data_IF_895807785176
#
_entry.id   IF_895807785176
#
_cell.length_a   1.000
_cell.length_b   1.000
_cell.length_c   1.000
_cell.angle_alpha   90.00
_cell.angle_beta   90.00
_cell.angle_gamma   90.00
#
_symmetry.space_group_name_H-M   'P 1'
#
loop_
_entity.id
_entity.type
_entity.pdbx_description
1 polymer ?
#
# COMPACT_ATOMS: atom_id res chain seq x y z
N UNK A 1 14.35 1.49 -4.70
CA UNK A 1 14.29 0.35 -3.83
C UNK A 1 15.68 0.47 -3.30
N UNK A 2 16.68 -0.05 -3.80
CA UNK A 2 18.07 0.30 -3.06
C UNK A 2 18.52 -0.93 -2.80
N UNK A 3 17.43 -2.12 -2.36
CA UNK A 3 18.29 -3.50 -1.63
C UNK A 3 18.32 -4.05 -2.63
N UNK A 4 19.56 -5.57 -2.10
CA UNK A 4 20.20 -6.39 -3.10
C UNK A 4 19.51 -7.79 -2.35
N UNK A 5 18.60 -7.62 -1.28
CA UNK A 5 17.78 -9.12 -0.58
C UNK A 5 16.16 -8.62 -0.71
N UNK A 6 15.63 -9.36 -0.55
CA UNK A 6 13.63 -9.62 -0.56
C UNK A 6 13.55 -8.49 1.09
N UNK A 7 12.97 -7.65 0.91
CA UNK A 7 13.03 -6.61 2.04
C UNK A 7 11.98 -7.11 2.58
N UNK A 8 11.82 -7.20 4.02
CA UNK A 8 10.79 -7.74 5.40
C UNK A 8 10.61 -6.71 6.12
N UNK A 9 8.94 -6.50 5.92
CA UNK A 9 8.43 -5.01 6.90
C UNK A 9 7.25 -6.09 6.86
N UNK A 10 6.28 -4.99 7.87
CA UNK A 10 5.25 -4.95 8.16
C UNK A 10 4.21 -3.91 9.35
N UNK A 11 3.34 -3.97 8.93
CA UNK A 11 2.26 -2.91 9.99
C UNK A 11 2.36 -3.33 11.42
N UNK A 12 3.62 -2.85 12.10
CA UNK A 12 3.55 -3.17 13.62
C UNK A 12 3.91 -2.05 14.50
N UNK A 13 3.59 -2.02 16.07
CA UNK A 13 4.46 -1.26 16.94
C UNK A 13 5.99 -0.96 16.96
N UNK A 14 6.58 -0.16 17.91
CA UNK A 14 7.86 0.11 17.97
C UNK A 14 8.90 -0.96 18.68
N UNK A 15 7.82 -1.54 19.44
CA UNK A 15 8.10 -3.06 20.16
C UNK A 15 9.10 -4.19 19.39
N UNK A 16 7.46 -4.61 18.66
CA UNK A 16 7.57 -5.32 17.52
C UNK A 16 9.11 -5.13 16.41
N UNK A 17 8.92 -3.70 15.82
CA UNK A 17 9.98 -3.47 14.53
C UNK A 17 11.17 -3.52 15.04
N UNK A 18 11.30 -3.22 16.70
CA UNK A 18 12.68 -3.49 17.25
C UNK A 18 13.29 -4.80 17.88
N UNK A 19 12.17 -6.05 17.84
CA UNK A 19 12.44 -6.92 18.02
C UNK A 19 13.49 -8.08 17.20
N UNK A 20 13.05 -7.47 15.85
CA UNK A 20 13.49 -8.08 14.77
C UNK A 20 14.04 -7.21 13.66
N UNK A 21 15.25 -7.73 12.60
CA UNK A 21 15.73 -6.69 11.80
C UNK A 21 15.03 -6.83 10.74
N UNK A 22 13.96 -5.86 10.99
CA UNK A 22 13.03 -5.49 9.86
C UNK A 22 13.64 -4.19 8.54
N UNK A 23 13.21 -4.38 7.65
CA UNK A 23 13.86 -2.82 6.77
C UNK A 23 12.82 -2.13 6.31
N UNK A 24 11.47 -2.15 6.86
CA UNK A 24 10.21 -1.42 6.34
C UNK A 24 8.89 -1.53 7.76
N UNK A 25 8.23 -0.27 7.60
CA UNK A 25 7.11 -0.55 7.72
C UNK A 25 5.72 -0.03 6.92
N UNK A 26 4.53 0.37 7.03
CA UNK A 26 3.65 0.37 5.94
C UNK A 26 2.65 0.99 7.17
N UNK A 27 2.07 2.44 7.24
CA UNK A 27 0.95 2.79 7.02
C UNK A 27 -0.10 3.60 6.03
N UNK A 28 -1.16 3.29 6.13
CA UNK A 28 -1.92 4.43 5.46
C UNK A 28 -1.93 5.72 5.93
N UNK A 29 -2.01 6.36 4.43
CA UNK A 29 -2.54 8.18 4.55
C UNK A 29 -4.03 7.96 3.74
N UNK A 30 -4.95 8.07 4.69
CA UNK A 30 -6.24 8.30 3.96
C UNK A 30 -7.11 8.79 4.92
N UNK A 31 -7.84 9.84 4.43
CA UNK A 31 -9.44 10.65 4.89
C UNK A 31 -9.92 11.45 4.23
N UNK A 32 -10.87 12.11 4.65
CA UNK A 32 -11.37 13.51 3.64
C UNK A 32 -10.39 14.08 3.52
N UNK A 33 -10.14 14.57 2.37
CA UNK A 33 -9.03 15.76 1.93
C UNK A 33 -9.48 17.48 2.87
N UNK A 34 -8.65 17.92 3.06
CA UNK A 34 -8.39 19.15 3.89
C UNK A 34 -9.91 20.15 3.98
N UNK A 35 -10.59 20.74 4.24
CA UNK A 35 -11.26 21.26 4.17
C UNK A 35 -11.30 22.40 3.58
N UNK A 36 -10.24 23.22 3.54
CA UNK A 36 -9.75 24.41 2.54
C UNK A 36 -8.00 24.16 2.73
N UNK A 37 -8.00 25.10 1.41
CA UNK A 37 -6.19 25.21 1.56
C UNK A 37 -5.49 25.93 2.99
N UNK A 38 -6.40 26.60 3.60
CA UNK A 38 -5.64 27.47 4.68
C UNK A 38 -4.92 26.71 5.86
N UNK A 39 -5.30 24.71 5.62
CA UNK A 39 -4.98 23.68 6.76
C UNK A 39 -3.77 23.44 6.39
N UNK A 40 -3.17 24.01 5.27
CA UNK A 40 -1.93 23.21 4.91
C UNK A 40 -0.78 23.89 5.34
N UNK A 41 -1.19 25.47 6.02
CA UNK A 41 0.13 26.12 6.81
C UNK A 41 -0.60 26.74 7.78
N UNK A 42 -1.70 26.73 8.60
CA UNK A 42 -2.25 27.29 9.61
C UNK A 42 -2.33 26.48 10.66
N UNK A 43 -2.00 26.29 12.01
CA UNK A 43 -2.26 26.03 13.54
C UNK A 43 -4.35 25.92 13.29
N UNK A 44 -4.97 25.58 12.24
CA UNK A 44 -6.66 25.30 12.13
C UNK A 44 -6.47 23.95 12.70
N UNK A 45 -5.90 23.03 13.03
CA UNK A 45 -5.68 22.07 13.68
C UNK A 45 -6.20 22.01 15.04
N UNK A 46 -5.40 23.05 15.66
CA UNK A 46 -5.77 23.85 17.08
C UNK A 46 -7.33 24.03 17.47
N UNK A 47 -7.87 24.44 16.22
CA UNK A 47 -9.54 24.86 16.62
C UNK A 47 -10.78 24.13 16.35
N UNK A 48 -10.52 23.53 15.03
CA UNK A 48 -11.41 22.09 14.88
C UNK A 48 -10.29 20.93 14.65
N UNK A 49 -10.76 19.65 15.60
CA UNK A 49 -10.15 18.40 14.56
C UNK A 49 -11.24 18.14 13.73
N UNK A 50 -10.52 17.88 12.17
CA UNK A 50 -11.52 17.73 11.55
C UNK A 50 -11.35 16.55 10.82
N UNK A 51 -10.83 15.53 11.38
CA UNK A 51 -10.77 13.80 10.67
C UNK A 51 -9.51 13.70 10.05
N UNK A 52 -8.79 14.93 9.26
CA UNK A 52 -8.19 15.60 8.30
C UNK A 52 -6.62 14.57 8.77
N UNK A 53 -5.79 13.54 8.55
CA UNK A 53 -4.72 13.17 8.87
C UNK A 53 -3.87 13.89 8.90
N UNK A 54 -3.86 15.36 7.90
CA UNK A 54 -2.30 16.40 8.34
C UNK A 54 -2.67 17.01 9.86
N UNK A 55 -3.38 16.90 10.58
CA UNK A 55 -4.19 17.23 11.59
C UNK A 55 -3.66 16.29 13.02
N UNK A 56 -3.12 15.18 12.87
CA UNK A 56 -2.82 13.87 13.43
C UNK A 56 -1.60 14.86 14.36
N UNK A 57 -2.01 14.14 15.55
CA UNK A 57 -1.55 14.90 16.94
C UNK A 57 -2.16 16.20 17.36
N UNK A 58 -3.16 16.75 16.65
CA UNK A 58 -4.15 17.63 17.57
C UNK A 58 -2.96 18.75 17.25
N UNK A 59 -2.88 19.95 18.27
CA UNK A 59 -3.13 21.30 18.67
C UNK A 59 -1.29 21.39 18.85
N UNK A 60 -0.38 20.11 19.24
CA UNK A 60 0.99 20.41 19.76
C UNK A 60 1.66 20.18 18.63
N UNK A 61 1.65 19.95 16.85
CA UNK A 61 1.90 19.28 16.11
C UNK A 61 1.73 20.74 14.65
N UNK A 62 2.81 20.44 13.72
CA UNK A 62 2.44 21.15 12.61
C UNK A 62 1.75 20.15 11.53
N UNK A 63 0.83 21.09 10.61
CA UNK A 63 0.08 20.42 10.02
C UNK A 63 1.00 19.00 9.10
N UNK A 64 0.78 18.22 9.22
CA UNK A 64 1.60 16.77 8.60
C UNK A 64 2.43 16.11 9.33
N UNK A 65 2.52 16.61 10.34
CA UNK A 65 3.21 15.96 11.16
C UNK A 65 3.27 14.51 11.38
N UNK A 66 2.39 13.81 10.88
CA UNK A 66 1.81 12.10 10.68
C UNK A 66 3.36 12.05 10.16
N UNK A 67 3.18 12.23 9.02
CA UNK A 67 3.97 11.61 8.09
C UNK A 67 5.60 12.02 8.07
N UNK A 68 6.18 13.69 8.84
CA UNK A 68 7.42 13.73 9.18
C UNK A 68 8.11 13.29 10.56
N UNK A 69 7.19 12.84 11.30
CA UNK A 69 7.16 12.02 12.90
C UNK A 69 7.46 11.11 12.30
N UNK A 70 7.20 10.40 11.50
CA UNK A 70 6.82 8.78 11.47
C UNK A 70 8.03 8.32 10.71
N UNK A 71 8.18 9.04 9.36
CA UNK A 71 9.24 9.03 8.86
C UNK A 71 10.91 9.14 9.23
N UNK A 72 11.16 10.45 10.38
CA UNK A 72 11.78 10.41 11.34
C UNK A 72 12.07 9.39 12.16
N UNK A 73 10.98 9.04 12.12
CA UNK A 73 10.92 8.08 13.95
C UNK A 73 11.46 6.44 13.53
N UNK A 74 10.99 5.81 12.25
CA UNK A 74 11.59 4.81 11.55
C UNK A 74 12.59 4.92 10.80
N UNK A 75 13.67 5.93 10.19
CA UNK A 75 14.57 6.33 10.16
C UNK A 75 15.95 6.26 11.43
N UNK A 76 15.57 6.22 12.05
CA UNK A 76 16.17 6.07 13.88
C UNK A 76 15.53 4.62 14.63
N UNK A 77 15.07 3.84 13.89
CA UNK A 77 14.77 2.57 14.12
C UNK A 77 16.36 1.56 14.78
N UNK A 78 16.01 0.89 15.56
CA UNK A 78 17.35 -0.02 16.33
C UNK A 78 16.87 -1.47 16.49
N UNK A 79 18.33 -2.32 15.87
CA UNK A 79 17.46 -3.68 16.28
C UNK A 79 19.38 -3.98 17.04
N UNK A 80 18.76 -4.85 18.79
CA UNK A 80 19.78 -5.03 19.06
C UNK A 80 20.69 -3.97 19.89
N UNK A 81 19.82 -3.05 20.05
CA UNK A 81 20.68 -1.55 20.42
C UNK A 81 21.55 -0.97 19.29
N UNK A 82 21.90 -1.44 18.14
CA UNK A 82 22.60 -0.55 16.84
C UNK A 82 21.74 -0.26 16.36
N UNK A 83 21.91 0.78 15.40
CA UNK A 83 21.03 1.96 14.61
C UNK A 83 20.36 0.52 12.89
N UNK A 84 19.47 0.21 13.24
CA UNK A 84 18.94 -0.23 11.40
C UNK A 84 17.91 0.13 10.82
N UNK A 85 18.34 1.51 10.30
CA UNK A 85 17.37 2.52 9.82
C UNK A 85 15.80 1.43 8.82
N UNK A 86 14.95 1.96 9.41
CA UNK A 86 13.66 1.52 8.54
C UNK A 86 13.12 2.52 7.47
N UNK A 87 12.25 1.85 6.38
CA UNK A 87 11.59 2.68 5.32
C UNK A 87 10.01 2.62 5.53
N UNK A 88 9.33 3.76 5.57
CA UNK A 88 8.20 3.63 5.33
C UNK A 88 7.87 3.26 4.10
N UNK A 89 6.91 2.35 4.04
CA UNK A 89 5.93 2.19 2.65
C UNK A 89 4.49 2.68 2.93
N UNK A 90 3.88 3.73 2.44
CA UNK A 90 3.21 5.09 2.61
C UNK A 90 1.75 4.31 1.48
N UNK A 91 0.43 4.13 2.20
CA UNK A 91 -0.53 3.46 1.26
C UNK A 91 -1.20 5.28 1.24
N UNK A 92 -1.52 5.05 -0.09
CA UNK A 92 -2.31 6.91 0.01
C UNK A 92 -3.22 5.77 -0.67
N UNK A 93 -4.26 6.12 0.09
CA UNK A 93 -5.72 5.25 -0.03
C UNK A 93 -6.70 6.36 -0.06
N UNK A 94 -6.74 7.69 -0.18
CA UNK A 94 -7.53 8.65 -0.13
C UNK A 94 -8.91 9.01 -1.30
N UNK A 95 -8.81 8.22 -2.27
CA UNK A 95 -10.10 8.25 -3.19
C UNK A 95 -11.27 7.88 -2.23
N UNK A 96 -11.10 6.43 -1.70
CA UNK A 96 -12.19 6.54 -1.32
C UNK A 96 -13.28 7.29 0.06
N UNK A 97 -12.01 7.62 0.91
CA UNK A 97 -12.90 8.64 1.28
C UNK A 97 -13.25 9.93 0.93
N UNK A 98 -12.86 10.04 -0.52
CA UNK A 98 -13.63 11.21 -1.11
C UNK A 98 -14.82 10.43 -2.01
N UNK A 99 -14.84 9.10 -2.20
CA UNK A 99 -16.07 8.68 -3.02
C UNK A 99 -16.85 8.75 -1.88
N UNK A 100 -16.88 8.73 -0.28
CA UNK A 100 -17.57 9.05 0.50
C UNK A 100 -18.12 10.43 0.33
N UNK A 101 -17.46 11.12 0.27
CA UNK A 101 -17.75 12.75 0.16
C UNK A 101 -18.80 12.74 -1.34
N UNK A 102 -19.01 11.64 -2.24
CA UNK A 102 -19.51 11.94 -3.62
C UNK A 102 -20.85 11.37 -3.47
N UNK A 103 -21.25 11.06 -2.06
CA UNK A 103 -22.18 10.47 -1.80
C UNK A 103 -22.35 9.19 -2.13
N UNK A 104 -21.77 8.23 -2.69
CA UNK A 104 -21.91 6.82 -3.25
C UNK A 104 -20.69 6.10 -2.62
N UNK A 105 -20.86 4.70 -1.90
CA UNK A 105 -19.56 3.44 -1.37
C UNK A 105 -18.65 3.79 -1.86
N UNK A 106 -17.86 2.69 -1.46
CA UNK A 106 -16.50 2.21 -2.02
C UNK A 106 -16.44 2.18 -4.01
N UNK A 107 -16.08 2.32 -4.57
CA UNK A 107 -16.03 2.24 -6.01
C UNK A 107 -16.73 3.06 -6.91
N UNK A 108 -18.16 2.53 -7.15
CA UNK A 108 -18.93 3.77 -7.68
C UNK A 108 -18.67 5.27 -7.25
N UNK A 109 -18.61 5.50 -6.04
CA UNK A 109 -18.00 7.03 -5.21
C UNK A 109 -16.64 7.39 -5.65
N UNK A 110 -16.11 7.04 -5.76
CA UNK A 110 -14.80 7.46 -5.82
C UNK A 110 -14.40 7.31 -7.33
N UNK A 111 -15.11 6.36 -8.63
CA UNK A 111 -15.05 7.03 -10.01
C UNK A 111 -16.03 8.22 -10.26
N UNK A 112 -17.16 8.69 -9.13
CA UNK A 112 -17.86 9.94 -9.44
C UNK A 112 -16.83 10.93 -8.84
N UNK A 113 -16.32 10.99 -7.93
CA UNK A 113 -15.56 11.94 -7.24
C UNK A 113 -14.25 12.16 -8.22
N UNK A 114 -13.99 11.09 -8.80
CA UNK A 114 -12.19 12.13 -9.57
C UNK A 114 -13.11 12.85 -10.93
N UNK A 115 -14.54 12.94 -11.47
CA UNK A 115 -15.44 13.07 -12.05
C UNK A 115 -15.55 14.31 -11.84
N UNK A 116 -15.46 14.71 -10.73
CA UNK A 116 -16.06 16.18 -9.85
C UNK A 116 -14.59 16.96 -9.61
N UNK A 117 -14.33 18.52 -10.66
CA UNK A 117 -13.37 19.26 -10.37
C UNK A 117 -13.10 19.89 -8.91
N UNK A 118 -14.44 19.75 -8.46
CA UNK A 118 -14.38 20.37 -6.87
C UNK A 118 -13.48 19.19 -6.19
N UNK A 119 -13.81 18.05 -6.47
CA UNK A 119 -13.39 17.28 -5.20
C UNK A 119 -11.85 16.96 -5.49
N UNK A 120 -11.72 16.33 -7.19
CA UNK A 120 -10.38 16.34 -7.56
C UNK A 120 -9.92 16.87 -7.08
N UNK A 121 -10.09 18.58 -7.56
CA UNK A 121 -8.93 19.44 -7.04
C UNK A 121 -8.33 19.30 -5.19
N UNK A 122 -9.31 18.67 -4.52
CA UNK A 122 -8.94 18.65 -2.97
C UNK A 122 -8.18 17.64 -2.81
N UNK A 123 -8.21 16.74 -3.54
CA UNK A 123 -7.20 15.37 -3.30
C UNK A 123 -5.88 15.88 -4.21
N UNK A 124 -6.09 16.16 -5.09
CA UNK A 124 -4.68 16.77 -5.95
C UNK A 124 -3.99 17.49 -4.86
N UNK A 125 -4.58 18.13 -4.46
CA UNK A 125 -3.95 19.40 -3.55
C UNK A 125 -3.36 18.68 -1.74
N UNK A 126 -4.05 17.62 -1.83
CA UNK A 126 -4.20 17.08 -0.11
C UNK A 126 -2.93 15.70 -0.66
N UNK A 127 -2.60 15.40 -1.87
CA UNK A 127 -1.56 14.99 -2.07
C UNK A 127 -0.13 15.11 -2.70
N UNK A 128 -0.53 16.42 -3.01
CA UNK A 128 0.76 17.38 -3.18
C UNK A 128 1.68 17.61 -1.54
N UNK A 129 0.34 17.97 -0.64
CA UNK A 129 0.51 18.55 0.65
C UNK A 129 2.05 17.10 1.01
N UNK A 130 1.10 15.97 1.07
CA UNK A 130 1.61 15.01 1.15
C UNK A 130 3.38 14.05 0.96
N UNK A 131 3.51 14.57 -0.48
CA UNK A 131 4.66 14.32 -1.05
C UNK A 131 5.45 15.51 -0.75
N UNK A 132 5.10 16.59 -0.33
CA UNK A 132 5.91 18.05 0.06
C UNK A 132 6.28 17.68 1.42
N UNK A 133 5.61 16.52 2.37
CA UNK A 133 6.09 16.55 3.70
C UNK A 133 7.12 15.38 4.03
N UNK A 134 7.07 14.27 2.80
CA UNK A 134 8.25 13.03 2.68
C UNK A 134 9.12 13.91 1.94
N UNK A 135 8.99 15.04 0.99
CA UNK A 135 10.25 15.74 0.35
C UNK A 135 11.42 14.58 -0.34
N UNK A 136 12.36 14.58 0.35
CA UNK A 136 13.91 14.10 0.03
C UNK A 136 13.92 12.60 0.36
N UNK A 137 13.19 12.02 1.26
CA UNK A 137 12.88 10.93 2.14
C UNK A 137 12.75 9.80 0.85
N UNK A 138 13.83 8.67 1.88
CA UNK A 138 13.99 7.44 0.86
C UNK A 138 12.73 6.33 1.40
N UNK A 139 12.05 6.83 1.13
CA UNK A 139 10.71 6.02 1.24
C UNK A 139 10.03 5.21 0.12
N UNK A 140 8.77 4.63 0.21
CA UNK A 140 7.91 3.83 -0.86
C UNK A 140 6.55 4.26 -0.55
N UNK A 141 5.62 4.46 -1.78
CA UNK A 141 4.13 5.12 -1.65
C UNK A 141 3.71 3.62 -2.62
N UNK A 142 2.39 3.50 -2.07
CA UNK A 142 1.73 2.46 -2.85
C UNK A 142 0.44 3.34 -3.06
N UNK A 143 0.32 3.31 -4.57
CA UNK A 143 -0.93 4.48 -5.01
C UNK A 143 -2.27 3.64 -4.75
N UNK A 144 -3.16 4.32 -4.31
CA UNK A 144 -5.33 3.58 -3.77
C UNK A 144 -5.46 2.36 -4.66
N UNK A 145 -4.78 1.33 -3.07
CA UNK A 145 -5.38 0.27 -2.78
C UNK A 145 -7.08 -0.07 -3.55
N UNK A 146 -7.08 -0.61 -4.28
CA UNK A 146 -8.82 -1.40 -5.07
C UNK A 146 -9.12 -0.28 -5.90
N UNK A 147 -9.38 1.21 -6.51
CA UNK A 147 -9.48 2.17 -6.44
C UNK A 147 -9.09 1.72 -8.40
N UNK A 148 -8.03 1.16 -8.88
CA UNK A 148 -7.69 0.89 -9.90
C UNK A 148 -8.66 -0.61 -10.32
N UNK A 149 -8.76 -1.46 -9.61
CA UNK A 149 -9.90 -2.23 -9.52
C UNK A 149 -11.09 -2.09 -10.63
N UNK A 150 -11.99 -1.22 -9.77
CA UNK A 150 -13.09 -0.55 -9.76
C UNK A 150 -12.90 -0.19 -10.90
N UNK A 151 -12.07 0.94 -11.59
CA UNK A 151 -11.72 1.50 -12.74
C UNK A 151 -11.72 0.60 -13.55
N UNK A 152 -11.23 -0.74 -13.56
CA UNK A 152 -10.88 -1.60 -14.91
C UNK A 152 -12.62 -2.72 -14.90
N UNK A 153 -13.34 -2.44 -13.99
CA UNK A 153 -14.15 -3.31 -14.46
C UNK A 153 -15.32 -2.51 -15.13
N UNK A 154 -14.92 -0.85 -15.02
CA UNK A 154 -15.65 -0.25 -16.02
C UNK A 154 -15.13 -0.21 -17.61
N UNK A 155 -14.48 -1.11 -18.01
CA UNK A 155 -13.75 -1.08 -19.32
C UNK A 155 -12.62 -0.73 -19.35
N UNK A 156 -12.29 0.13 -20.67
CA UNK A 156 -11.14 0.69 -20.71
C UNK A 156 -10.87 2.10 -20.10
N UNK A 157 -9.75 2.23 -19.45
CA UNK A 157 -9.29 3.11 -18.60
C UNK A 157 -9.03 4.85 -18.95
N UNK A 158 -8.91 4.74 -20.38
CA UNK A 158 -8.95 5.61 -21.32
C UNK A 158 -10.25 6.41 -20.80
N UNK A 159 -11.34 5.65 -20.77
CA UNK A 159 -12.89 6.05 -21.20
C UNK A 159 -13.70 6.41 -20.17
N UNK A 160 -12.79 5.87 -19.00
CA UNK A 160 -13.26 6.02 -17.59
C UNK A 160 -13.43 8.12 -16.93
N UNK A 161 -13.83 8.49 -17.33
CA UNK A 161 -13.45 10.33 -17.05
C UNK A 161 -13.19 10.63 -15.52
N UNK A 162 -12.26 11.31 -15.66
CA UNK A 162 -12.21 12.08 -15.18
C UNK A 162 -11.32 13.45 -14.83
N UNK A 163 -11.65 14.28 -14.37
CA UNK A 163 -11.56 15.78 -14.53
C UNK A 163 -10.22 16.04 -14.24
N UNK A 164 -9.11 16.01 -15.12
CA UNK A 164 -7.16 15.63 -14.24
C UNK A 164 -7.40 17.15 -14.45
N UNK A 165 -7.16 17.50 -15.75
CA UNK A 165 -6.52 19.06 -16.15
C UNK A 165 -7.45 20.22 -16.33
N UNK A 166 -8.76 19.94 -15.40
CA UNK A 166 -9.29 21.00 -14.63
C UNK A 166 -8.98 21.20 -13.20
N UNK A 167 -8.94 20.11 -12.88
CA UNK A 167 -8.52 19.91 -11.42
C UNK A 167 -7.09 20.39 -10.88
N UNK A 168 -6.21 20.24 -12.02
CA UNK A 168 -4.88 20.54 -11.65
C UNK A 168 -4.49 20.77 -13.17
N UNK A 169 -4.34 22.18 -13.44
CA UNK A 169 -3.58 22.53 -14.36
C UNK A 169 -2.19 22.74 -14.60
N UNK A 170 -1.42 22.67 -13.64
CA UNK A 170 -0.51 23.13 -13.31
C UNK A 170 0.70 21.84 -13.46
N UNK A 171 0.34 20.81 -12.44
CA UNK A 171 0.73 19.84 -12.69
C UNK A 171 0.20 18.12 -13.40
N UNK A 172 -0.90 18.43 -13.73
CA UNK A 172 -2.01 17.41 -14.62
C UNK A 172 -2.36 17.90 -16.10
N UNK A 173 -2.15 19.25 -16.41
CA UNK A 173 -2.45 19.59 -17.38
C UNK A 173 -2.10 18.78 -18.73
N UNK A 174 -0.93 18.43 -18.99
CA UNK A 174 -0.59 17.51 -19.93
C UNK A 174 -1.11 15.82 -20.21
N UNK A 175 -1.76 16.02 -19.09
CA UNK A 175 -2.71 14.38 -18.58
C UNK A 175 -4.27 14.58 -19.82
N UNK A 176 -4.20 13.31 -20.06
CA UNK A 176 -5.49 12.70 -20.17
C UNK A 176 -6.88 13.08 -19.33
N UNK A 177 -7.96 13.46 -19.32
CA UNK A 177 -9.02 13.64 -18.52
C UNK A 177 -9.55 12.17 -18.55
N UNK A 178 -9.25 11.50 -17.64
CA UNK A 178 -9.31 9.86 -17.63
C UNK A 178 -8.42 9.36 -16.63
N UNK A 179 -8.92 8.12 -16.21
CA UNK A 179 -8.20 7.31 -15.05
C UNK A 179 -7.07 7.21 -15.58
N UNK A 180 -6.22 6.81 -16.73
CA UNK A 180 -4.75 6.69 -17.06
C UNK A 180 -4.83 7.84 -16.96
N UNK A 181 -5.03 9.06 -17.18
CA UNK A 181 -4.77 10.33 -16.74
C UNK A 181 -4.19 10.68 -15.53
N UNK A 182 -5.54 10.03 -14.82
CA UNK A 182 -4.98 10.61 -12.75
C UNK A 182 -4.10 9.61 -13.04
N UNK A 183 -3.65 8.70 -12.89
CA UNK A 183 -2.70 7.74 -12.73
C UNK A 183 -1.27 8.32 -13.28
N UNK A 184 -1.43 8.65 -14.59
CA UNK A 184 -0.08 9.08 -14.84
C UNK A 184 0.58 10.94 -14.17
N UNK A 185 -1.17 11.57 -13.78
CA UNK A 185 -0.52 12.41 -12.96
C UNK A 185 0.34 12.15 -11.73
N UNK A 186 -0.69 11.25 -10.80
CA UNK A 186 -0.43 10.45 -9.65
C UNK A 186 1.48 10.49 -9.68
N UNK A 187 1.75 9.29 -10.40
CA UNK A 187 3.05 9.19 -11.03
C UNK A 187 4.54 10.51 -10.34
N UNK A 188 3.70 11.60 -12.16
CA UNK A 188 4.57 12.59 -11.86
C UNK A 188 4.76 13.47 -10.53
N UNK A 189 3.29 13.62 -9.86
CA UNK A 189 3.32 14.29 -9.35
C UNK A 189 4.44 13.71 -7.88
N UNK A 190 4.45 12.40 -7.50
CA UNK A 190 5.57 11.66 -6.94
C UNK A 190 7.16 12.04 -7.63
N UNK A 191 7.26 12.00 -8.26
CA UNK A 191 8.68 11.84 -9.23
C UNK A 191 9.36 13.32 -8.55
N UNK A 192 8.15 14.19 -8.81
CA UNK A 192 8.19 16.21 -8.65
C UNK A 192 8.48 16.42 -7.52
N UNK A 193 7.78 15.99 -6.80
CA UNK A 193 7.78 16.37 -5.45
C UNK A 193 8.33 16.15 -3.76
N UNK A 194 8.54 14.57 -4.42
CA UNK A 194 9.12 13.48 -3.22
C UNK A 194 10.03 12.49 -4.62
N UNK A 195 11.43 13.17 -5.09
CA UNK A 195 11.80 12.37 -5.84
C UNK A 195 13.24 11.68 -5.10
N UNK A 196 13.34 11.34 -4.00
CA UNK A 196 14.17 10.54 -3.19
C UNK A 196 13.22 9.03 -2.85
N UNK A 197 11.76 8.98 -3.08
CA UNK A 197 10.87 7.95 -2.96
C UNK A 197 10.21 7.64 -4.11
N UNK A 198 10.48 6.07 -3.93
CA UNK A 198 10.22 5.27 -4.96
C UNK A 198 8.36 5.31 -5.20
N UNK A 199 7.78 5.26 -6.15
CA UNK A 199 6.32 5.37 -6.27
C UNK A 199 5.56 3.58 -6.91
N UNK A 200 4.96 3.08 -6.12
CA UNK A 200 4.32 1.82 -6.81
C UNK A 200 2.46 2.16 -6.73
N UNK A 201 2.62 2.18 -8.29
CA UNK A 201 1.13 1.31 -8.46
C UNK A 201 0.32 0.41 -7.74
N UNK A 202 -0.93 0.46 -7.72
CA UNK A 202 -1.40 -0.74 -6.69
C UNK A 202 -2.17 -1.85 -7.44
N UNK A 203 -1.85 -3.11 -7.46
CA UNK A 203 -2.45 -3.86 -8.85
C UNK A 203 -3.20 -4.34 -8.15
N UNK A 204 -4.45 -4.31 -8.45
CA UNK A 204 -5.77 -4.43 -7.77
C UNK A 204 -6.74 -5.40 -9.45
N UNK A 205 -6.31 -6.22 -9.28
CA UNK A 205 -6.77 -7.27 -10.76
C UNK A 205 -7.43 -8.15 -9.60
N UNK A 206 -8.55 -7.97 -9.24
CA UNK A 206 -9.56 -8.91 -8.58
C UNK A 206 -9.97 -10.52 -9.27
N UNK A 207 -9.81 -10.19 -10.67
CA UNK A 207 -10.01 -11.48 -11.90
C UNK A 207 -9.19 -12.12 -12.22
N UNK A 208 -8.00 -11.57 -11.75
CA UNK A 208 -6.59 -12.25 -12.12
C UNK A 208 -6.73 -13.73 -12.33
N UNK A 209 -7.22 -13.97 -11.81
CA UNK A 209 -7.18 -16.25 -12.19
C UNK A 209 -7.36 -16.65 -13.49
N UNK A 210 -8.74 -15.64 -14.20
CA UNK A 210 -8.91 -15.97 -14.99
C UNK A 210 -8.56 -14.31 -16.19
N UNK A 211 -8.20 -13.32 -15.85
CA UNK A 211 -8.06 -12.44 -16.97
C UNK A 211 -7.21 -11.57 -16.76
N UNK A 212 -5.62 -12.61 -16.72
CA UNK A 212 -4.29 -12.11 -16.17
C UNK A 212 -4.17 -10.96 -17.66
N UNK A 213 -3.98 -12.01 -19.05
CA UNK A 213 -3.91 -10.77 -20.09
C UNK A 213 -4.82 -9.34 -19.98
N UNK A 214 -5.44 -9.34 -19.79
CA UNK A 214 -6.44 -8.20 -19.38
C UNK A 214 -5.74 -7.07 -18.10
N UNK A 215 -5.70 -7.74 -17.12
CA UNK A 215 -5.00 -7.29 -16.08
C UNK A 215 -3.07 -6.12 -16.65
N UNK A 216 -2.64 -7.41 -17.32
CA UNK A 216 -1.52 -6.96 -17.99
C UNK A 216 -1.36 -5.58 -18.78
N UNK A 217 -2.99 -5.68 -19.61
CA UNK A 217 -3.17 -5.09 -20.83
C UNK A 217 -3.25 -3.11 -19.86
N UNK A 218 -4.46 -3.44 -19.22
CA UNK A 218 -4.90 -2.57 -18.09
C UNK A 218 -3.91 -1.48 -17.14
N UNK A 219 -2.68 -2.46 -16.87
CA UNK A 219 -1.87 -1.63 -16.28
C UNK A 219 -0.48 -0.74 -16.93
N UNK A 220 -0.59 -1.84 -18.11
CA UNK A 220 0.17 -1.13 -19.19
C UNK A 220 -0.61 0.18 -19.74
N UNK A 221 -1.77 0.50 -19.93
CA UNK A 221 -2.83 1.51 -20.26
C UNK A 221 -3.01 2.56 -18.86
N UNK A 222 -2.68 2.27 -17.69
CA UNK A 222 -2.24 3.06 -16.61
C UNK A 222 -1.04 3.37 -16.57
N UNK A 223 -0.23 3.26 -17.00
CA UNK A 223 0.97 3.88 -17.28
C UNK A 223 2.30 3.41 -16.28
N UNK A 224 1.85 2.10 -15.81
CA UNK A 224 2.64 1.45 -15.08
C UNK A 224 3.95 1.36 -15.49
N UNK A 225 4.33 1.43 -16.14
CA UNK A 225 5.95 1.46 -16.45
C UNK A 225 6.49 2.71 -16.08
N UNK A 226 5.66 3.81 -15.82
CA UNK A 226 6.58 4.73 -15.36
C UNK A 226 6.81 4.53 -14.12
N UNK A 227 5.64 4.37 -12.94
CA UNK A 227 6.10 3.60 -11.83
C UNK A 227 7.50 3.17 -11.40
N UNK A 228 7.88 2.66 -10.31
CA UNK A 228 9.02 2.28 -9.68
C UNK A 228 9.05 0.76 -9.58
N UNK A 229 7.84 0.67 -9.00
CA UNK A 229 7.59 -1.12 -8.54
C UNK A 229 5.92 -0.57 -8.62
N UNK A 230 5.18 -1.77 -8.77
CA UNK A 230 3.99 -2.19 -8.48
C UNK A 230 3.59 -3.10 -6.84
N UNK A 231 2.95 -2.86 -6.49
CA UNK A 231 2.39 -3.05 -5.17
C UNK A 231 1.00 -3.93 -5.14
N UNK A 232 0.77 -5.27 -4.67
CA UNK A 232 -0.75 -5.60 -4.83
C UNK A 232 -0.75 -6.24 -3.30
N UNK A 233 -2.14 -6.55 -2.76
CA UNK A 233 -2.49 -7.34 -1.36
C UNK A 233 -2.23 -8.78 -1.81
N UNK A 234 -2.02 -9.72 -0.90
CA UNK A 234 -2.41 -11.32 -0.16
C UNK A 234 -3.74 -11.49 -0.60
N UNK A 235 -4.45 -10.76 1.14
CA UNK A 235 -5.40 -11.06 1.68
C UNK A 235 -5.77 -10.12 2.71
N UNK A 236 -6.80 -9.81 2.88
CA UNK A 236 -7.48 -8.41 4.09
C UNK A 236 -7.21 -9.47 5.21
N UNK A 237 -7.59 -10.42 5.15
CA UNK A 237 -8.01 -11.27 6.41
C UNK A 237 -7.23 -12.41 6.67
N UNK A 238 -7.20 -13.02 7.97
CA UNK A 238 -6.44 -14.30 7.83
C UNK A 238 -7.38 -15.70 7.22
N UNK A 239 -7.14 -16.78 6.73
CA UNK A 239 -7.12 -17.72 6.80
C UNK A 239 -8.00 -18.32 7.61
N UNK A 240 -8.12 -18.68 8.50
CA UNK A 240 -8.89 -19.37 9.81
C UNK A 240 -10.33 -18.04 10.49
N UNK A 241 -9.94 -16.97 9.75
CA UNK A 241 -11.25 -15.76 9.63
C UNK A 241 -12.31 -16.51 8.74
N UNK A 242 -11.98 -16.64 7.60
CA UNK A 242 -13.03 -16.99 6.23
C UNK A 242 -13.22 -18.36 6.73
N UNK A 243 -12.39 -19.31 7.24
CA UNK A 243 -12.84 -20.46 7.49
C UNK A 243 -13.72 -21.04 8.32
N UNK A 244 -14.43 -19.85 9.54
CA UNK A 244 -15.47 -19.72 10.36
C UNK A 244 -16.45 -19.73 9.80
N UNK A 245 -17.74 -20.46 10.15
CA UNK A 245 -19.08 -20.72 9.71
C UNK A 245 -19.61 -19.10 9.60
N UNK A 246 -19.36 -18.35 10.91
CA UNK A 246 -19.98 -17.34 10.73
C UNK A 246 -19.66 -16.21 9.26
N UNK A 247 -18.42 -16.55 8.78
CA UNK A 247 -17.37 -15.23 8.11
C UNK A 247 -17.95 -16.47 6.65
N UNK A 248 -18.74 -17.36 6.66
CA UNK A 248 -18.71 -18.09 4.99
C UNK A 248 -18.63 -19.41 4.92
N UNK A 249 -17.32 -19.98 6.01
CA UNK A 249 -16.76 -20.88 5.88
C UNK A 249 -15.89 -21.38 4.67
N UNK A 250 -15.32 -20.14 4.37
CA UNK A 250 -14.60 -20.24 2.69
C UNK A 250 -12.79 -20.81 3.53
N UNK A 251 -12.53 -21.88 2.11
CA UNK A 251 -11.05 -22.19 2.52
C UNK A 251 -10.17 -20.70 1.76
N UNK A 252 -9.12 -20.01 2.76
CA UNK A 252 -8.28 -18.90 2.07
C UNK A 252 -6.63 -19.51 2.68
N UNK A 253 -6.33 -20.59 3.09
CA UNK A 253 -5.39 -21.28 2.87
C UNK A 253 -4.93 -21.77 1.93
N UNK A 254 -3.69 -21.58 1.37
CA UNK A 254 -2.74 -21.62 0.54
C UNK A 254 -2.26 -23.30 0.59
N UNK A 255 -2.71 -23.77 -0.53
CA UNK A 255 -1.98 -25.13 -1.31
C UNK A 255 -1.33 -24.51 -2.15
N UNK A 256 0.01 -26.07 -2.21
CA UNK A 256 0.81 -25.49 -3.81
C UNK A 256 0.29 -24.94 -4.85
N UNK A 257 -0.74 -25.37 -5.48
CA UNK A 257 -1.37 -24.90 -6.58
C UNK A 257 -1.71 -23.81 -6.66
N UNK A 258 -2.52 -22.80 -5.70
CA UNK A 258 -2.60 -21.67 -5.28
C UNK A 258 -1.67 -20.69 -5.40
N UNK A 259 -0.59 -21.04 -4.63
CA UNK A 259 0.70 -20.49 -4.22
C UNK A 259 1.46 -20.05 -5.62
N UNK A 260 1.67 -21.23 -6.57
CA UNK A 260 2.70 -21.30 -7.65
C UNK A 260 1.47 -20.49 -8.84
N UNK A 261 0.46 -20.51 -8.93
CA UNK A 261 -0.36 -19.62 -9.36
C UNK A 261 -0.16 -18.08 -9.02
N UNK A 262 -0.34 -17.72 -7.76
CA UNK A 262 0.05 -16.48 -7.57
C UNK A 262 0.62 -15.80 -7.90
N UNK A 263 1.95 -17.01 -7.40
CA UNK A 263 3.38 -16.32 -7.80
C UNK A 263 3.41 -16.16 -9.12
N UNK A 264 3.45 -17.07 -10.38
CA UNK A 264 2.97 -16.90 -11.77
C UNK A 264 2.36 -15.92 -12.55
N UNK A 265 1.38 -15.28 -11.82
CA UNK A 265 0.98 -13.79 -12.06
C UNK A 265 1.54 -12.83 -11.47
N UNK A 266 2.46 -12.97 -10.27
CA UNK A 266 3.08 -11.82 -9.82
C UNK A 266 4.34 -11.41 -11.03
N UNK A 267 5.06 -12.89 -11.28
CA UNK A 267 5.70 -12.91 -12.29
C UNK A 267 5.41 -12.06 -13.67
N UNK A 268 4.60 -12.63 -13.97
CA UNK A 268 3.79 -12.17 -15.72
C UNK A 268 3.83 -10.48 -15.70
N UNK A 269 3.31 -9.89 -14.30
CA UNK A 269 2.80 -8.68 -13.95
C UNK A 269 3.87 -8.05 -14.06
N UNK A 270 5.02 -8.28 -12.90
CA UNK A 270 6.79 -7.86 -13.22
C UNK A 270 7.26 -7.61 -14.27
N UNK A 271 6.95 -8.67 -15.01
CA UNK A 271 8.05 -8.88 -16.60
C UNK A 271 7.02 -8.01 -17.28
N UNK A 272 6.09 -7.77 -17.83
CA UNK A 272 5.23 -7.06 -18.57
C UNK A 272 5.65 -5.85 -18.64
N UNK A 273 5.61 -4.90 -17.29
CA UNK A 273 6.06 -3.60 -16.97
C UNK A 273 7.75 -3.56 -16.89
N UNK A 274 8.24 -4.45 -16.98
CA UNK A 274 9.58 -4.22 -16.34
C UNK A 274 9.63 -4.10 -14.73
N UNK A 275 9.24 -3.97 -13.69
CA UNK A 275 9.12 -3.83 -12.71
C UNK A 275 8.85 -4.77 -11.63
N UNK A 276 9.62 -4.36 -10.31
CA UNK A 276 9.35 -4.96 -9.53
C UNK A 276 8.28 -5.55 -8.50
N UNK A 277 7.90 -5.90 -7.71
CA UNK A 277 6.30 -6.03 -7.14
C UNK A 277 6.70 -6.27 -5.78
N UNK A 278 6.02 -5.46 -4.90
CA UNK A 278 6.28 -5.39 -3.58
C UNK A 278 4.70 -6.28 -2.78
N UNK A 279 4.51 -7.12 -2.36
CA UNK A 279 4.00 -7.79 -1.48
C UNK A 279 3.34 -7.27 -0.46
N UNK A 280 1.95 -6.57 -0.12
CA UNK A 280 1.23 -5.73 1.22
C UNK A 280 0.50 -6.64 1.50
N UNK A 281 -0.38 -6.33 2.55
CA UNK A 281 -1.42 -6.86 3.68
C UNK A 281 -1.25 -8.12 3.99
N UNK A 282 -0.18 -8.99 3.74
CA UNK A 282 0.43 -10.18 3.91
C UNK A 282 0.04 -10.51 5.14
N UNK A 283 -1.23 -11.70 5.69
CA UNK A 283 -1.57 -11.91 7.01
C UNK A 283 -0.92 -12.47 7.80
N UNK A 284 -0.98 -11.96 8.98
CA UNK A 284 0.47 -12.56 9.93
C UNK A 284 0.08 -13.21 10.43
N UNK A 285 -1.18 -14.28 10.67
CA UNK A 285 -1.67 -15.78 11.55
C UNK A 285 -0.62 -16.36 10.98
N UNK A 286 -0.96 -17.85 11.71
CA UNK A 286 -0.01 -18.83 11.64
C UNK A 286 -0.62 -20.01 12.53
N UNK A 287 -0.18 -21.50 12.07
CA UNK A 287 -1.08 -22.48 12.54
C UNK A 287 -1.02 -22.93 13.90
N UNK A 288 -0.68 -22.42 14.54
CA UNK A 288 -0.46 -22.71 15.91
C UNK A 288 -1.46 -21.65 16.72
N UNK A 289 -2.04 -20.64 16.14
CA UNK A 289 -3.31 -19.79 16.77
C UNK A 289 -4.81 -21.18 16.61
N UNK A 290 -5.62 -20.42 17.67
CA UNK A 290 -6.94 -20.99 18.29
C UNK A 290 -8.06 -20.30 17.19
N UNK A 291 -7.94 -19.39 16.11
CA UNK A 291 -9.09 -19.06 15.34
C UNK A 291 -10.28 -18.06 16.24
N UNK A 292 -9.23 -17.42 17.02
CA UNK A 292 -10.12 -16.43 18.44
C UNK A 292 -9.91 -14.85 17.79
N UNK A 293 -10.59 -14.32 18.22
CA UNK A 293 -10.68 -12.91 18.31
C UNK A 293 -8.73 -12.57 18.25
N UNK A 294 -8.17 -11.60 17.09
CA UNK A 294 -6.94 -11.22 16.92
C UNK A 294 -5.90 -12.33 16.71
N UNK A 295 -6.37 -13.88 17.08
CA UNK A 295 -5.70 -15.06 16.54
C UNK A 295 -5.82 -16.18 15.57
N UNK A 296 -5.93 -15.58 14.67
CA UNK A 296 -6.65 -16.19 13.29
C UNK A 296 -5.45 -17.09 13.11
N UNK A 297 -5.48 -18.38 12.81
CA UNK A 297 -4.64 -19.13 11.62
C UNK A 297 -4.42 -18.53 10.76
N UNK A 298 -3.44 -18.37 9.83
CA UNK A 298 -3.09 -18.17 8.53
C UNK A 298 -1.77 -19.12 8.05
N UNK A 299 -1.29 -19.33 6.98
CA UNK A 299 0.28 -20.51 6.44
C UNK A 299 0.95 -19.18 5.74
N UNK A 300 0.39 -17.92 5.33
CA UNK A 300 1.21 -17.27 4.29
C UNK A 300 2.45 -16.87 5.11
N UNK A 301 2.37 -16.47 5.98
CA UNK A 301 3.73 -16.13 6.92
C UNK A 301 5.01 -17.47 6.12
N UNK A 302 4.54 -18.56 6.86
CA UNK A 302 5.07 -19.68 6.37
C UNK A 302 5.48 -20.11 5.24
N UNK A 303 4.33 -20.12 4.31
CA UNK A 303 4.84 -20.31 3.09
C UNK A 303 6.21 -19.32 2.22
N UNK A 304 5.97 -18.05 2.68
CA UNK A 304 6.45 -17.32 1.94
C UNK A 304 8.01 -17.52 2.53
N UNK A 305 8.07 -17.69 3.90
CA UNK A 305 9.63 -17.65 4.57
C UNK A 305 10.23 -19.38 4.25
N UNK A 306 9.35 -20.19 3.72
CA UNK A 306 9.93 -21.52 3.53
C UNK A 306 10.05 -21.64 1.14
N UNK A 307 9.68 -20.21 0.66
CA UNK A 307 9.95 -20.62 -0.62
C UNK A 307 10.19 -19.16 -1.18
N UNK A 308 11.22 -18.49 -0.34
CA UNK A 308 12.09 -16.74 -1.15
C UNK A 308 12.30 -17.06 -2.14
N UNK A 309 13.23 -18.41 -2.27
CA UNK A 309 13.74 -18.28 -4.08
C UNK A 309 12.90 -18.40 -5.02
N UNK A 310 11.48 -18.91 -4.65
CA UNK A 310 10.55 -18.88 -6.10
C UNK A 310 9.77 -17.40 -6.00
N UNK A 311 9.46 -16.69 -4.50
CA UNK A 311 9.41 -15.25 -4.29
C UNK A 311 10.04 -14.45 -5.26
N UNK A 312 11.50 -14.42 -4.89
CA UNK A 312 12.49 -13.43 -5.74
C UNK A 312 12.59 -14.16 -6.92
N UNK A 313 12.41 -15.40 -7.28
CA UNK A 313 11.91 -15.84 -9.16
C UNK A 313 10.95 -15.00 -9.70
N UNK A 314 9.90 -14.80 -8.66
CA UNK A 314 8.59 -13.76 -9.42
C UNK A 314 8.62 -12.59 -9.39
N UNK A 315 9.93 -12.09 -9.13
CA UNK A 315 10.13 -10.51 -8.81
C UNK A 315 9.41 -9.72 -8.32
N UNK A 316 9.64 -10.35 -7.05
CA UNK A 316 8.79 -9.83 -5.34
C UNK A 316 10.26 -9.95 -4.96
N UNK A 317 10.01 -8.06 -4.86
CA UNK A 317 11.46 -7.39 -4.21
C UNK A 317 11.12 -6.82 -2.58
N UNK A 318 9.87 -7.30 -2.04
CA UNK A 318 9.10 -7.12 -0.76
C UNK A 318 7.91 -7.75 -0.53
N UNK A 319 8.24 -8.31 1.27
CA UNK A 319 7.43 -8.78 1.68
C UNK A 319 6.52 -7.55 3.28
N UNK A 320 5.68 -7.50 3.16
CA UNK A 320 4.83 -6.32 3.85
C UNK A 320 3.52 -6.59 5.00
N UNK A 321 3.68 -7.67 6.30
CA UNK A 321 3.20 -8.32 6.82
C UNK A 321 2.14 -7.10 7.57
N UNK A 322 0.81 -7.39 7.83
CA UNK A 322 0.04 -7.15 8.59
C UNK A 322 -1.82 -7.09 7.75
N UNK A 323 -2.47 -6.71 8.93
CA UNK A 323 -3.80 -7.36 8.42
C UNK A 323 -4.39 -6.21 7.73
N UNK A 324 -5.46 -6.59 6.86
CA UNK A 324 -6.12 -4.96 6.31
C UNK A 324 -7.40 -4.98 6.91
N UNK A 325 -7.77 -5.37 7.81
CA UNK A 325 -9.02 -5.22 8.44
C UNK A 325 -8.90 -5.56 10.07
N UNK A 326 -9.29 -5.05 10.65
CA UNK A 326 -9.44 -4.71 12.39
C UNK A 326 -9.55 -6.53 12.84
N UNK A 327 -8.88 -6.40 13.94
CA UNK A 327 -9.47 -8.06 14.70
C UNK A 327 -8.99 -9.04 14.07
N UNK A 328 -8.25 -8.89 13.20
CA UNK A 328 -7.46 -10.01 12.43
C UNK A 328 -6.27 -10.29 13.44
N UNK A 329 -4.91 -11.24 13.38
CA UNK A 329 -3.56 -11.35 14.12
C UNK A 329 -2.85 -10.43 13.35
N UNK A 330 -1.66 -9.76 14.35
CA UNK A 330 -0.82 -8.83 14.41
C UNK A 330 0.31 -9.28 14.76
N UNK A 331 1.43 -8.70 14.08
CA UNK A 331 2.89 -8.83 14.83
C UNK A 331 3.03 -9.39 16.45
N UNK A 332 1.89 -8.48 17.16
CA UNK A 332 2.12 -8.69 18.51
C UNK A 332 1.10 -9.75 18.98
N UNK A 333 0.47 -10.42 18.24
CA UNK A 333 -0.23 -11.60 18.58
C UNK A 333 0.28 -12.74 18.09
N UNK A 334 0.88 -12.91 17.07
CA UNK A 334 1.20 -13.91 16.41
C UNK A 334 1.67 -14.85 17.12
N UNK A 335 2.31 -14.98 18.64
CA UNK A 335 3.41 -15.45 18.89
C UNK A 335 4.73 -15.47 18.78
N UNK A 336 5.23 -14.31 18.05
CA UNK A 336 6.22 -13.82 17.19
C UNK A 336 6.83 -15.15 16.32
N UNK A 337 6.11 -15.24 16.06
CA UNK A 337 6.20 -16.27 14.46
C UNK A 337 6.89 -15.32 13.54
N UNK A 338 5.97 -14.34 13.11
CA UNK A 338 7.19 -12.99 12.20
C UNK A 338 8.54 -12.45 12.71
N UNK A 339 8.69 -12.14 14.11
CA UNK A 339 9.76 -11.59 14.42
C UNK A 339 11.00 -12.81 13.88
N UNK A 340 10.77 -14.61 14.92
CA UNK A 340 11.63 -14.92 14.35
C UNK A 340 11.87 -15.79 13.73
N UNK A 341 11.11 -15.70 12.20
CA UNK A 341 11.22 -15.93 10.80
C UNK A 341 12.24 -15.14 10.25
N UNK A 342 11.94 -13.91 10.38
CA UNK A 342 12.47 -12.23 10.08
C UNK A 342 14.06 -12.52 10.88
N UNK A 343 14.53 -13.09 11.66
CA UNK A 343 15.43 -12.78 12.31
C UNK A 343 16.02 -13.91 11.54
N UNK A 344 15.74 -15.29 11.34
CA UNK A 344 16.15 -16.46 10.69
C UNK A 344 16.76 -16.15 9.63
N UNK A 345 15.74 -15.09 8.61
CA UNK A 345 16.26 -15.37 7.02
C UNK A 345 17.47 -14.35 7.42
N UNK A 346 17.66 -13.33 7.91
CA UNK A 346 18.18 -12.03 8.40
C UNK A 346 19.91 -12.71 8.74
N UNK A 347 19.82 -13.94 9.43
CA UNK A 347 20.96 -14.66 9.88
C UNK A 347 21.28 -15.36 8.98
N UNK A 348 20.56 -15.83 7.92
CA UNK A 348 21.01 -16.29 6.33
C UNK A 348 21.61 -15.84 5.96
N UNK A 349 21.51 -14.80 5.44
CA UNK A 349 22.35 -13.64 5.03
C UNK A 349 20.82 -12.83 3.48
N UNK A 350 20.15 -13.35 3.62
CA UNK A 350 19.07 -13.23 2.88
C UNK A 350 19.11 -13.69 1.64
N UNK A 351 17.88 -13.72 0.90
CA UNK A 351 17.55 -14.33 -0.34
C UNK A 351 17.92 -12.77 -1.37
N UNK A 352 18.94 -12.97 -2.54
CA UNK A 352 18.85 -12.35 -3.58
C UNK A 352 17.71 -12.05 -4.66
N UNK A 353 17.75 -10.81 -4.99
CA UNK A 353 16.54 -10.36 -5.79
C UNK A 353 17.10 -10.97 -7.26
N UNK A 354 16.46 -11.37 -8.03
CA UNK A 354 16.32 -11.26 -9.70
C UNK A 354 16.05 -10.59 -10.88
#
# INVERSE_FOLDING_TARGET
MGSKTILIGGSMTDASASAAPFDGRYAYVHSQPAPSSAYYSASLCDSAWTGWWGCWGGNTTAPGAYVTYTDSHVAQATYRGSARPQKMLWTWYSLRDLGDAAGEGDGPGEVKAINRVDLLTRYLNDYRFFLQKIGNSQEMIDLEPDFWGYVRSLGNVHQVPAQVQAADPTDCGSQENSAAGLSGCLISMAHKYAPGTAVGLHLSCFDWQNNTPKCVSDYADLGAKKADFLVTDVSDRDAGWYAQPAHGGSNHFWNNQQAAAALAFYKTMAESVGKPIVLWQIPVGNMAQNNTLNHYQDDKVDYFFSHLDQVASAHVAGLFFGPGQQEQTTVETDGGNLINKTIAYRNSGGVALR
#
